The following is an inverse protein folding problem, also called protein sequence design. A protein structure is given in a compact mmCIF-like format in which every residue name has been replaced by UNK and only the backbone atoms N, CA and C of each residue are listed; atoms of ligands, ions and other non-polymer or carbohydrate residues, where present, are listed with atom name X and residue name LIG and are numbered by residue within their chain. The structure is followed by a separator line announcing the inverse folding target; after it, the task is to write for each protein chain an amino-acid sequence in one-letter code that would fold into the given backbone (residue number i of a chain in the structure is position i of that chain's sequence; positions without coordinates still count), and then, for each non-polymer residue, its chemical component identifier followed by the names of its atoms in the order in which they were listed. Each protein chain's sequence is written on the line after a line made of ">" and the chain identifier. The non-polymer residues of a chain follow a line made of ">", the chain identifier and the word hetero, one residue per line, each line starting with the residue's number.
data_IF_718245366302
#
_entry.id   IF_718245366302
#
_cell.length_a   1.000
_cell.length_b   1.000
_cell.length_c   1.000
_cell.angle_alpha   90.00
_cell.angle_beta   90.00
_cell.angle_gamma   90.00
#
_symmetry.space_group_name_H-M   'P 1'
#
loop_
_entity.id
_entity.type
_entity.pdbx_description
1 polymer ?
#
# COMPACT_ATOMS: atom_id res chain seq x y z
N UNK A 1 6.53 57.90 -3.10
CA UNK A 1 6.22 57.09 -3.82
C UNK A 1 5.75 56.04 -2.64
N UNK A 2 4.81 55.19 -2.50
CA UNK A 2 3.68 54.85 -1.87
C UNK A 2 4.21 53.93 -1.41
N UNK A 3 4.01 53.20 0.02
CA UNK A 3 4.15 52.35 0.92
C UNK A 3 3.60 50.61 -0.05
N UNK A 4 2.27 51.21 -0.78
CA UNK A 4 1.77 50.23 -1.64
C UNK A 4 2.32 49.50 -2.55
N UNK A 5 3.42 49.99 -3.21
CA UNK A 5 4.36 49.87 -4.40
C UNK A 5 5.13 48.45 -3.42
N UNK A 6 5.57 48.77 -2.25
CA UNK A 6 6.13 47.47 -1.74
C UNK A 6 5.53 46.52 -1.29
N UNK A 7 4.49 46.68 -0.96
CA UNK A 7 3.34 45.50 -0.47
C UNK A 7 3.28 44.84 -1.52
N UNK A 8 2.78 45.18 -2.73
CA UNK A 8 2.70 44.74 -3.95
C UNK A 8 3.99 43.57 -4.84
N UNK A 9 5.04 44.43 -3.96
CA UNK A 9 6.09 43.67 -4.68
C UNK A 9 6.82 42.76 -3.94
N UNK A 10 6.39 43.05 -2.42
CA UNK A 10 6.55 42.02 -1.55
C UNK A 10 5.72 40.42 -1.40
N UNK A 11 4.31 41.25 -2.41
CA UNK A 11 3.28 40.09 -2.22
C UNK A 11 4.11 39.05 -3.95
N UNK A 12 4.44 39.92 -4.85
CA UNK A 12 4.87 39.13 -5.84
C UNK A 12 6.22 38.28 -5.34
N UNK A 13 7.33 38.92 -4.98
CA UNK A 13 7.99 37.84 -4.06
C UNK A 13 8.22 36.55 -3.77
N UNK A 14 6.82 36.83 -2.64
CA UNK A 14 5.83 35.80 -2.01
C UNK A 14 5.46 34.55 -3.12
N UNK A 15 4.62 35.27 -4.29
CA UNK A 15 4.41 34.53 -4.94
C UNK A 15 5.46 33.40 -6.09
N UNK A 16 6.73 34.27 -6.46
CA UNK A 16 7.83 33.55 -7.39
C UNK A 16 7.88 32.51 -6.02
N UNK A 17 7.85 32.68 -4.73
CA UNK A 17 9.00 31.43 -3.66
C UNK A 17 7.56 30.41 -3.86
N UNK A 18 6.24 30.46 -4.00
CA UNK A 18 5.60 29.43 -3.68
C UNK A 18 5.53 28.69 -4.99
N UNK A 19 6.06 29.39 -6.25
CA UNK A 19 5.94 28.50 -7.34
C UNK A 19 7.04 27.52 -7.63
N UNK A 20 8.16 27.51 -6.76
CA UNK A 20 9.00 27.16 -6.70
C UNK A 20 9.02 25.53 -5.65
N UNK A 21 8.19 25.36 -5.19
CA UNK A 21 7.72 24.11 -4.33
C UNK A 21 7.27 22.79 -5.45
N UNK A 22 7.78 22.10 -6.26
CA UNK A 22 7.07 20.84 -6.79
C UNK A 22 7.76 19.58 -6.25
N UNK A 23 6.95 18.98 -5.48
CA UNK A 23 6.81 17.68 -4.72
C UNK A 23 7.57 16.37 -5.71
N UNK A 24 7.52 16.93 -7.07
CA UNK A 24 8.09 15.82 -8.48
C UNK A 24 9.40 15.68 -8.21
N UNK A 25 10.27 16.51 -7.63
CA UNK A 25 11.77 16.99 -7.77
C UNK A 25 12.33 15.80 -6.83
N UNK A 26 13.43 15.29 -7.07
CA UNK A 26 14.30 14.11 -6.67
C UNK A 26 14.85 14.59 -5.50
N UNK A 27 14.69 15.11 -4.80
CA UNK A 27 15.41 15.74 -3.55
C UNK A 27 15.12 15.10 -2.06
N UNK A 28 15.82 15.43 -0.72
CA UNK A 28 15.69 14.93 -0.18
C UNK A 28 13.99 15.50 0.96
N UNK A 29 13.65 16.63 0.37
CA UNK A 29 12.90 17.31 1.03
C UNK A 29 11.76 16.83 0.26
N UNK A 30 11.57 16.31 -1.33
CA UNK A 30 9.89 15.99 -1.79
C UNK A 30 10.12 14.51 -1.31
N UNK A 31 11.25 13.94 -1.24
CA UNK A 31 11.52 12.30 -0.76
C UNK A 31 10.63 12.00 0.85
N UNK A 32 10.75 12.74 1.82
CA UNK A 32 10.23 12.92 3.16
C UNK A 32 8.78 12.95 3.00
N UNK A 33 8.23 13.86 1.36
CA UNK A 33 6.90 14.79 1.68
C UNK A 33 6.17 13.17 1.15
N UNK A 34 6.72 12.66 0.03
CA UNK A 34 6.64 11.27 -1.20
C UNK A 34 6.26 9.78 -0.07
N UNK A 35 7.38 9.61 1.05
CA UNK A 35 7.66 8.89 2.24
C UNK A 35 6.33 9.18 3.24
N UNK A 36 6.44 10.25 3.42
CA UNK A 36 5.07 10.49 4.87
C UNK A 36 3.74 10.39 4.20
N UNK A 37 3.64 10.99 2.97
CA UNK A 37 2.24 10.76 2.27
C UNK A 37 1.74 9.49 2.03
N UNK A 38 2.74 8.84 1.25
CA UNK A 38 2.77 7.57 0.94
C UNK A 38 2.39 6.12 2.34
N UNK A 39 3.28 6.40 3.14
CA UNK A 39 3.43 5.63 4.45
C UNK A 39 1.37 6.26 5.00
N UNK A 40 1.58 7.16 5.53
CA UNK A 40 0.27 7.82 6.78
C UNK A 40 -0.46 7.88 5.83
N UNK A 41 -1.51 7.93 4.47
CA UNK A 41 -2.52 7.75 3.79
C UNK A 41 -2.71 6.61 3.17
N UNK A 42 -2.49 6.46 2.23
CA UNK A 42 -2.74 5.43 1.44
C UNK A 42 -2.13 3.90 1.14
N UNK A 43 -0.85 3.96 2.26
CA UNK A 43 -0.40 2.49 2.90
C UNK A 43 -1.01 1.83 4.00
N UNK A 44 -1.19 3.24 5.07
CA UNK A 44 -1.73 2.68 6.08
C UNK A 44 -3.23 2.18 6.04
N UNK A 45 -4.13 3.20 5.27
CA UNK A 45 -5.62 2.79 5.25
C UNK A 45 -5.45 1.54 4.85
N UNK A 46 -4.79 1.65 3.70
CA UNK A 46 -4.88 -0.26 2.85
C UNK A 46 -4.93 -1.00 3.91
N UNK A 47 -3.80 -0.66 4.47
CA UNK A 47 -2.92 -2.37 5.62
C UNK A 47 -4.25 -2.37 6.52
N UNK A 48 -4.29 -1.34 7.40
CA UNK A 48 -5.68 -1.43 8.04
C UNK A 48 -6.52 -2.46 7.81
N UNK A 49 -7.32 -2.24 6.55
CA UNK A 49 -8.31 -2.49 6.53
C UNK A 49 -8.35 -4.19 5.70
N UNK A 50 -6.82 -4.02 5.13
CA UNK A 50 -6.73 -5.87 5.30
C UNK A 50 -6.57 -6.23 6.86
N UNK A 51 -5.78 -5.98 7.47
CA UNK A 51 -6.21 -6.27 8.93
C UNK A 51 -7.42 -6.61 9.49
N UNK A 52 -8.09 -5.92 9.49
CA UNK A 52 -9.95 -5.62 9.61
C UNK A 52 -10.54 -7.04 8.69
N UNK A 53 -10.27 -7.76 7.44
CA UNK A 53 -10.45 -8.51 6.51
C UNK A 53 -10.03 -9.84 7.35
N UNK A 54 -8.47 -9.88 8.06
CA UNK A 54 -8.03 -10.81 8.22
C UNK A 54 -8.40 -11.09 9.37
N UNK A 55 -9.12 -10.07 10.32
CA UNK A 55 -9.67 -10.47 11.80
C UNK A 55 -10.99 -11.39 11.60
N UNK A 56 -11.78 -10.81 10.01
CA UNK A 56 -12.58 -11.01 10.24
C UNK A 56 -12.98 -12.34 9.68
N UNK A 57 -11.47 -12.51 8.81
CA UNK A 57 -11.85 -14.17 8.14
C UNK A 57 -11.72 -15.34 9.67
N UNK A 58 -10.71 -14.61 10.72
CA UNK A 58 -10.36 -15.60 11.77
C UNK A 58 -11.50 -15.75 12.45
N UNK A 59 -12.43 -14.57 12.35
CA UNK A 59 -13.54 -14.38 13.84
C UNK A 59 -14.51 -15.59 12.95
N UNK A 60 -15.00 -15.76 11.63
CA UNK A 60 -16.05 -16.47 11.46
C UNK A 60 -15.46 -18.08 10.91
N UNK A 61 -13.67 -18.47 10.88
CA UNK A 61 -12.75 -19.66 10.62
C UNK A 61 -14.00 -20.90 11.89
N UNK A 62 -15.08 -21.77 11.35
CA UNK A 62 -15.57 -22.45 12.34
C UNK A 62 -14.44 -23.78 12.47
N UNK A 63 -13.99 -23.79 13.80
CA UNK A 63 -12.87 -25.48 14.01
C UNK A 63 -13.52 -26.45 13.57
N UNK A 64 -12.78 -27.35 12.54
CA UNK A 64 -13.33 -28.58 12.69
C UNK A 64 -12.33 -29.56 13.49
N UNK A 65 -12.61 -29.80 14.78
CA UNK A 65 -11.79 -30.83 15.82
C UNK A 65 -11.28 -31.82 15.31
N UNK A 66 -11.78 -32.61 14.26
CA UNK A 66 -11.95 -34.41 13.38
C UNK A 66 -10.77 -34.33 12.77
N UNK A 67 -10.16 -32.66 11.88
CA UNK A 67 -9.02 -33.02 11.53
C UNK A 67 -7.88 -32.01 12.39
N UNK A 68 -7.07 -32.07 11.74
CA UNK A 68 -5.88 -30.91 12.26
C UNK A 68 -6.00 -30.07 12.16
N UNK A 69 -6.53 -29.15 13.15
CA UNK A 69 -6.60 -27.52 12.87
C UNK A 69 -5.39 -26.45 12.20
N UNK A 70 -6.16 -25.67 11.01
CA UNK A 70 -4.68 -25.14 10.03
C UNK A 70 -4.74 -24.08 10.99
N UNK A 71 -3.07 -23.29 11.07
CA UNK A 71 -2.51 -22.25 11.37
C UNK A 71 -3.28 -20.89 11.03
N UNK A 72 -3.52 -21.13 9.71
CA UNK A 72 -4.40 -20.24 9.07
C UNK A 72 -5.81 -20.59 8.46
N UNK A 73 -6.92 -19.68 8.73
CA UNK A 73 -7.83 -19.98 8.36
C UNK A 73 -8.06 -20.47 6.88
N UNK A 74 -9.15 -21.21 6.00
CA UNK A 74 -9.27 -21.79 4.92
C UNK A 74 -10.04 -20.76 4.24
N UNK A 75 -10.31 -20.17 2.79
CA UNK A 75 -10.99 -19.38 2.45
C UNK A 75 -11.46 -20.12 0.94
N UNK A 76 -12.96 -19.82 1.30
CA UNK A 76 -13.55 -20.66 0.22
C UNK A 76 -14.00 -19.46 -0.82
N UNK A 77 -14.65 -20.18 -2.19
CA UNK A 77 -14.85 -18.84 -3.01
C UNK A 77 -15.95 -18.15 -2.60
N UNK A 78 -16.66 -18.48 -1.61
CA UNK A 78 -17.91 -17.96 -1.59
C UNK A 78 -17.72 -16.59 -0.44
N UNK A 79 -16.82 -16.99 0.53
CA UNK A 79 -16.16 -16.41 1.13
C UNK A 79 -15.22 -15.01 0.92
N UNK A 80 -14.20 -15.34 0.15
CA UNK A 80 -13.62 -14.52 -1.41
C UNK A 80 -14.91 -13.83 -2.08
N UNK A 81 -15.40 -14.28 -2.79
CA UNK A 81 -16.52 -12.97 -3.41
C UNK A 81 -17.69 -12.29 -2.47
N UNK A 82 -17.38 -13.05 -1.11
CA UNK A 82 -17.99 -11.84 -0.27
C UNK A 82 -17.26 -10.69 0.31
N UNK A 83 -15.82 -10.46 0.27
CA UNK A 83 -14.96 -9.61 0.57
C UNK A 83 -14.36 -8.50 -0.76
N UNK A 84 -14.92 -8.99 -2.04
CA UNK A 84 -14.31 -8.33 -3.24
C UNK A 84 -14.32 -7.03 -2.97
N UNK A 85 -15.73 -6.33 -2.81
CA UNK A 85 -15.30 -5.11 -2.82
C UNK A 85 -14.22 -4.23 -1.79
N UNK A 86 -14.40 -5.23 -0.74
CA UNK A 86 -13.14 -4.86 0.57
C UNK A 86 -11.50 -4.84 -0.09
N UNK A 87 -11.38 -5.93 -0.99
CA UNK A 87 -10.32 -6.16 -1.36
C UNK A 87 -10.35 -5.02 -2.40
N UNK A 88 -10.94 -4.84 -3.41
CA UNK A 88 -10.95 -3.73 -4.49
C UNK A 88 -10.50 -2.34 -4.06
N UNK A 89 -11.14 -2.16 -2.89
CA UNK A 89 -10.57 -0.69 -1.54
C UNK A 89 -9.20 -0.71 -1.48
N UNK A 90 -8.30 -2.02 -0.90
CA UNK A 90 -6.93 -2.29 -0.69
C UNK A 90 -6.21 -2.21 -1.46
N UNK A 91 -6.54 -2.37 -2.63
CA UNK A 91 -5.78 -2.79 -4.02
C UNK A 91 -5.89 -0.85 -4.43
N UNK A 92 -6.55 -0.49 -4.65
CA UNK A 92 -6.80 0.95 -5.16
C UNK A 92 -6.13 1.63 -4.13
N UNK A 93 -5.94 1.69 -2.81
CA UNK A 93 -5.24 2.34 -2.11
C UNK A 93 -3.78 1.74 -2.22
N UNK A 94 -3.77 0.79 -2.19
CA UNK A 94 -2.35 0.57 -2.62
C UNK A 94 -1.52 0.87 -3.79
N UNK A 95 -2.36 1.00 -4.45
CA UNK A 95 -2.07 1.66 -5.78
C UNK A 95 -1.52 2.68 -5.68
N UNK A 96 -2.07 3.28 -4.92
CA UNK A 96 -1.85 4.81 -5.23
C UNK A 96 -0.40 5.24 -4.61
N UNK A 97 0.59 5.04 -3.98
CA UNK A 97 1.66 5.04 -3.60
C UNK A 97 2.64 4.96 -4.71
N UNK A 98 2.08 3.45 -4.98
CA UNK A 98 2.99 2.81 -6.78
C UNK A 98 2.46 4.39 -7.86
N UNK A 99 1.63 4.39 -7.84
CA UNK A 99 1.38 5.65 -8.92
C UNK A 99 1.90 6.94 -8.85
N UNK A 100 1.74 7.38 -7.79
CA UNK A 100 1.80 9.25 -7.28
C UNK A 100 3.47 9.28 -6.63
N UNK A 101 3.77 8.36 -5.79
CA UNK A 101 5.16 8.25 -5.17
C UNK A 101 5.98 7.18 -5.44
N UNK A 102 6.83 7.10 -6.64
CA UNK A 102 7.57 6.35 -7.08
C UNK A 102 8.85 6.13 -6.75
N UNK A 103 9.27 7.00 -5.52
CA UNK A 103 10.19 6.44 -5.35
C UNK A 103 9.91 6.64 -3.94
N UNK A 104 9.31 7.03 -3.53
CA UNK A 104 9.01 6.05 -1.99
C UNK A 104 9.07 5.25 -1.56
N UNK A 105 9.82 4.56 0.06
CA UNK A 105 10.48 3.57 0.21
C UNK A 105 9.16 2.74 0.48
N UNK A 106 7.93 3.34 0.62
CA UNK A 106 6.72 2.45 0.89
C UNK A 106 5.66 1.70 -0.13
N UNK A 107 6.44 2.01 -1.40
CA UNK A 107 6.36 1.25 -2.95
C UNK A 107 6.61 -0.25 -2.56
N UNK A 108 7.21 -0.66 -2.44
CA UNK A 108 7.34 -1.96 -2.33
C UNK A 108 6.59 -3.01 -0.98
N UNK A 109 6.13 -2.43 0.00
CA UNK A 109 5.12 -2.63 0.67
C UNK A 109 3.82 -2.80 0.29
N UNK A 110 3.25 -1.52 -0.84
CA UNK A 110 2.20 -1.31 -1.23
C UNK A 110 1.81 -2.77 -2.36
N UNK A 111 2.68 -2.92 -3.26
CA UNK A 111 2.88 -4.11 -4.10
C UNK A 111 2.41 -5.41 -3.07
N UNK A 112 3.63 -5.22 -2.23
CA UNK A 112 3.29 -6.64 -1.50
C UNK A 112 1.68 -6.69 -0.74
N UNK A 113 0.93 -5.78 -0.32
CA UNK A 113 -0.18 -5.40 0.50
C UNK A 113 -1.37 -5.37 -1.26
N UNK A 114 -1.06 -5.50 -2.58
CA UNK A 114 -1.87 -5.38 -3.47
C UNK A 114 -2.06 -7.14 -3.51
N UNK A 115 -0.45 -7.63 -3.27
CA UNK A 115 -0.73 -9.49 -3.82
C UNK A 115 -1.34 -9.82 -2.46
N UNK A 116 -1.08 -9.31 -1.58
CA UNK A 116 -2.33 -9.98 -0.23
C UNK A 116 -3.24 -10.02 -0.51
N UNK A 117 -3.88 -8.66 -1.43
CA UNK A 117 -5.34 -8.73 -1.52
C UNK A 117 -6.01 -9.53 -2.49
N UNK A 118 -4.86 -9.75 -3.34
CA UNK A 118 -5.37 -10.70 -4.26
C UNK A 118 -4.94 -12.37 -4.21
N UNK A 119 -4.16 -12.32 -2.96
CA UNK A 119 -4.51 -13.72 -2.64
C UNK A 119 -5.88 -14.27 -1.08
N UNK A 120 -5.78 -12.67 -0.99
CA UNK A 120 -7.71 -13.26 -0.30
C UNK A 120 -8.76 -13.42 -1.20
N UNK A 121 -8.49 -13.09 -2.08
CA UNK A 121 -9.75 -12.82 -3.55
C UNK A 121 -9.58 -14.26 -4.23
N UNK A 122 -8.64 -14.72 -3.64
CA UNK A 122 -8.27 -16.10 -4.77
C UNK A 122 -7.56 -15.73 -5.94
N UNK A 123 -7.28 -15.11 -5.91
CA UNK A 123 -6.66 -14.44 -8.15
C UNK A 123 -4.38 -15.07 -7.23
N UNK A 124 -5.08 -16.17 -7.53
CA UNK A 124 -3.67 -16.50 -6.71
C UNK A 124 -2.60 -16.58 -7.78
N UNK A 125 -2.81 -16.27 -9.56
CA UNK A 125 -1.67 -16.50 -10.52
C UNK A 125 -1.35 -15.04 -10.68
N UNK A 126 -2.23 -13.75 -10.23
CA UNK A 126 -1.84 -12.65 -10.60
C UNK A 126 -1.13 -12.05 -8.50
N UNK A 127 -1.33 -12.65 -7.59
CA UNK A 127 -0.74 -12.68 -6.00
C UNK A 127 0.53 -13.49 -6.13
N UNK A 128 0.75 -14.15 -6.92
CA UNK A 128 2.14 -14.99 -7.27
C UNK A 128 3.21 -14.39 -7.91
N UNK A 129 2.97 -13.74 -9.12
CA UNK A 129 3.14 -12.48 -10.00
C UNK A 129 4.23 -11.35 -9.14
N UNK A 130 3.29 -10.77 -8.28
CA UNK A 130 3.17 -9.80 -7.20
C UNK A 130 4.40 -9.76 -6.33
N UNK A 131 4.06 -11.01 -5.77
CA UNK A 131 5.14 -11.43 -4.50
C UNK A 131 6.55 -11.74 -5.18
N UNK A 132 6.66 -12.36 -6.34
CA UNK A 132 7.53 -12.74 -7.02
C UNK A 132 8.57 -11.26 -7.65
N UNK A 133 7.94 -10.57 -7.81
CA UNK A 133 7.93 -9.46 -8.05
C UNK A 133 8.59 -8.35 -7.08
N UNK A 134 8.18 -8.42 -5.64
CA UNK A 134 8.29 -7.63 -4.71
C UNK A 134 9.75 -8.35 -4.35
N UNK A 135 9.92 -9.63 -4.01
CA UNK A 135 10.67 -10.52 -3.53
C UNK A 135 12.34 -9.99 -4.32
N UNK A 136 12.08 -10.05 -5.55
CA UNK A 136 12.64 -9.80 -6.90
C UNK A 136 13.69 -8.36 -7.06
N UNK A 137 13.18 -7.65 -6.73
CA UNK A 137 13.06 -5.88 -6.79
C UNK A 137 13.19 -4.78 -5.51
N UNK A 138 12.83 -5.85 -4.29
CA UNK A 138 12.60 -5.14 -3.15
C UNK A 138 13.98 -5.06 -2.57
N UNK A 139 15.04 -3.90 -2.29
CA UNK A 139 16.02 -3.82 -1.29
C UNK A 139 15.65 -3.82 0.13
N UNK A 140 14.60 -3.68 0.55
CA UNK A 140 14.20 -4.03 2.09
C UNK A 140 14.12 -5.40 2.30
N UNK A 141 14.97 -5.99 3.10
CA UNK A 141 15.24 -7.40 3.61
C UNK A 141 13.57 -8.07 4.02
N UNK A 142 13.28 -7.39 5.01
CA UNK A 142 11.96 -7.42 5.62
C UNK A 142 10.91 -7.98 4.54
N UNK A 143 10.55 -6.53 3.87
CA UNK A 143 9.70 -7.08 2.73
C UNK A 143 9.79 -8.18 1.46
N UNK A 144 11.09 -8.09 1.61
CA UNK A 144 11.87 -9.46 0.22
C UNK A 144 11.04 -10.95 1.18
N UNK A 145 11.87 -10.87 2.56
CA UNK A 145 11.37 -12.19 3.45
C UNK A 145 9.57 -12.32 3.35
N UNK A 146 9.09 -11.48 3.42
CA UNK A 146 7.22 -11.70 3.83
C UNK A 146 6.87 -11.84 2.66
N UNK A 147 7.32 -11.20 1.03
CA UNK A 147 7.06 -11.66 -0.14
C UNK A 147 7.03 -13.40 -0.46
N UNK A 148 8.00 -13.80 -0.10
CA UNK A 148 8.75 -14.70 -0.28
C UNK A 148 7.93 -15.62 0.83
N UNK A 149 7.34 -15.32 2.31
CA UNK A 149 6.41 -16.01 2.89
C UNK A 149 5.19 -16.41 2.27
N UNK A 150 4.86 -15.44 1.60
CA UNK A 150 3.14 -15.42 0.88
C UNK A 150 3.22 -15.78 -0.25
N UNK A 151 4.66 -15.74 -1.00
CA UNK A 151 4.61 -16.96 -2.40
C UNK A 151 4.43 -17.89 -1.95
N UNK A 152 5.14 -18.66 -0.90
CA UNK A 152 5.31 -20.41 -0.43
C UNK A 152 3.38 -20.30 0.13
N UNK A 153 2.65 -19.28 1.02
CA UNK A 153 1.26 -19.51 0.95
C UNK A 153 0.61 -19.73 -0.13
N UNK A 154 0.67 -19.37 -1.00
CA UNK A 154 0.26 -19.42 -2.56
C UNK A 154 0.15 -21.02 -3.65
N UNK A 155 0.79 -21.94 -2.76
CA UNK A 155 0.69 -23.07 -3.12
C UNK A 155 0.44 -24.08 -2.56
#
# INVERSE_FOLDING_TARGET
>A
MNKLYYYFLLLLVIGCWLAGCSAERHNPVSRVYQNTTARYNAFFLGNERLQELEAGVAAKAIPDYNRVLPIFPYIDSVTASGYKKELEEIIKKASYPIQKHPTSDWTDNSYLLIGKARFYGLEYDDAIKTFKYVNSTSTNEVTRHEALLWLMRSF
#
